data_IF_780560482984
#
_entry.id   IF_780560482984
#
_cell.length_a   1.000
_cell.length_b   1.000
_cell.length_c   1.000
_cell.angle_alpha   90.00
_cell.angle_beta   90.00
_cell.angle_gamma   90.00
#
_symmetry.space_group_name_H-M   'P 1'
#
loop_
_entity.id
_entity.type
_entity.pdbx_description
1 polymer ?
#
# COMPACT_ATOMS: atom_id res chain seq x y z
N UNK A 1 3.75 47.53 -27.54
CA UNK A 1 5.31 46.79 -27.51
C UNK A 1 5.87 47.47 -26.58
N UNK A 2 6.70 46.91 -25.92
CA UNK A 2 7.63 47.42 -25.31
C UNK A 2 9.15 48.07 -26.07
N UNK A 3 9.54 49.11 -25.76
CA UNK A 3 10.50 49.82 -26.79
C UNK A 3 11.98 49.61 -25.55
N UNK A 4 13.09 49.50 -26.08
CA UNK A 4 14.00 49.34 -25.28
C UNK A 4 15.05 50.42 -25.81
N UNK A 5 15.57 51.58 -25.18
CA UNK A 5 16.52 52.50 -25.72
C UNK A 5 17.92 52.32 -25.08
N UNK A 6 18.97 51.95 -25.66
CA UNK A 6 20.23 51.79 -25.36
C UNK A 6 20.94 52.96 -25.36
N UNK A 7 21.94 53.30 -24.57
CA UNK A 7 22.28 54.90 -23.58
C UNK A 7 23.73 54.05 -24.08
N UNK A 8 25.03 55.08 -24.09
CA UNK A 8 26.63 54.47 -24.16
C UNK A 8 26.36 53.12 -24.70
N UNK A 9 26.09 52.83 -25.90
CA UNK A 9 26.98 51.02 -26.09
C UNK A 9 28.13 51.51 -26.77
N UNK A 10 28.79 50.49 -25.92
CA UNK A 10 30.44 50.80 -26.61
C UNK A 10 30.81 50.35 -28.15
N UNK A 11 31.64 51.46 -28.50
CA UNK A 11 32.22 51.71 -29.96
C UNK A 11 32.03 50.83 -31.02
N UNK A 12 33.09 49.12 -30.55
CA UNK A 12 33.46 48.72 -30.73
C UNK A 12 32.28 47.16 -30.98
N UNK A 13 31.00 47.17 -29.84
CA UNK A 13 30.05 46.77 -30.15
C UNK A 13 28.72 47.32 -31.17
N UNK A 14 29.12 48.33 -31.22
CA UNK A 14 28.17 49.38 -32.51
C UNK A 14 29.23 48.87 -33.62
N UNK A 15 29.65 48.96 -33.99
CA UNK A 15 30.79 48.08 -35.21
C UNK A 15 30.21 47.21 -35.41
N UNK A 16 30.88 46.25 -34.33
CA UNK A 16 30.06 44.72 -34.93
C UNK A 16 28.80 44.74 -35.35
N UNK A 17 27.41 45.08 -34.79
CA UNK A 17 26.69 45.30 -35.23
C UNK A 17 26.29 45.82 -36.52
N UNK A 18 27.23 46.84 -36.74
CA UNK A 18 26.94 47.44 -38.34
C UNK A 18 27.28 46.57 -39.07
N UNK A 19 28.34 45.51 -39.38
CA UNK A 19 28.85 45.07 -39.70
C UNK A 19 28.19 43.91 -40.16
N UNK A 20 27.28 43.16 -39.01
CA UNK A 20 26.76 42.07 -39.10
C UNK A 20 25.20 42.34 -39.94
N UNK A 21 24.67 43.63 -39.72
CA UNK A 21 23.45 43.97 -40.48
C UNK A 21 23.85 44.30 -41.82
N UNK A 22 24.98 44.85 -42.05
CA UNK A 22 25.51 44.64 -43.42
C UNK A 22 25.53 43.34 -44.01
N UNK A 23 26.20 42.48 -43.29
CA UNK A 23 26.59 41.06 -43.73
C UNK A 23 25.01 40.22 -44.04
N UNK A 24 23.62 40.84 -43.04
CA UNK A 24 22.72 40.02 -42.81
C UNK A 24 21.27 40.14 -43.70
N UNK A 25 21.71 41.80 -44.42
CA UNK A 25 20.92 42.71 -45.13
C UNK A 25 19.81 42.88 -44.20
N UNK A 26 19.80 43.88 -43.11
CA UNK A 26 19.59 44.49 -42.06
C UNK A 26 19.57 45.85 -41.40
N UNK A 27 18.42 46.35 -41.20
CA UNK A 27 18.41 47.57 -40.48
C UNK A 27 19.21 47.05 -39.38
N UNK A 28 20.08 47.83 -38.75
CA UNK A 28 21.26 47.88 -37.33
C UNK A 28 19.63 47.79 -36.16
N UNK A 29 18.58 48.26 -35.95
CA UNK A 29 17.48 48.04 -35.10
C UNK A 29 17.14 46.63 -35.68
N UNK A 30 16.69 46.33 -36.39
CA UNK A 30 16.49 44.74 -37.17
C UNK A 30 17.27 43.32 -36.80
N UNK A 31 18.19 44.01 -37.03
CA UNK A 31 19.92 42.91 -36.30
C UNK A 31 19.86 42.93 -34.83
N UNK A 32 19.89 43.70 -34.07
CA UNK A 32 19.63 44.37 -32.93
C UNK A 32 18.67 42.89 -32.13
N UNK A 33 17.53 43.26 -32.75
CA UNK A 33 16.19 42.81 -32.33
C UNK A 33 16.75 41.36 -32.75
N UNK A 34 17.55 40.69 -34.17
CA UNK A 34 17.34 39.52 -33.76
C UNK A 34 18.68 38.70 -33.10
N UNK A 35 19.48 39.28 -32.87
CA UNK A 35 20.55 38.93 -32.07
C UNK A 35 20.42 38.69 -30.35
N UNK A 36 18.93 39.77 -29.43
CA UNK A 36 18.65 40.01 -28.52
C UNK A 36 17.10 38.46 -28.55
N UNK A 37 16.73 38.47 -29.75
CA UNK A 37 15.38 37.42 -29.75
C UNK A 37 16.65 36.04 -29.70
N UNK A 38 17.63 35.86 -30.12
CA UNK A 38 18.45 34.61 -30.60
C UNK A 38 18.97 34.09 -29.02
N UNK A 39 19.56 34.95 -28.19
CA UNK A 39 20.48 35.23 -26.95
C UNK A 39 19.10 35.06 -25.90
N UNK A 40 17.96 35.63 -26.17
CA UNK A 40 16.98 35.16 -24.93
C UNK A 40 16.31 33.45 -25.39
N UNK A 41 16.25 33.06 -26.99
CA UNK A 41 16.16 32.30 -27.10
C UNK A 41 17.00 30.77 -26.09
N UNK A 42 18.36 31.72 -25.82
CA UNK A 42 19.57 30.67 -24.94
C UNK A 42 18.91 30.59 -23.61
N UNK A 43 18.77 32.02 -23.57
CA UNK A 43 18.19 32.02 -21.89
C UNK A 43 17.06 31.59 -21.72
N UNK A 44 15.89 31.19 -22.26
CA UNK A 44 15.38 30.53 -21.69
C UNK A 44 15.71 29.04 -22.13
N UNK A 45 15.07 28.44 -20.70
CA UNK A 45 14.87 26.97 -20.16
C UNK A 45 14.41 25.79 -21.41
N UNK A 46 15.28 25.24 -22.29
CA UNK A 46 14.12 24.38 -23.47
C UNK A 46 12.71 24.01 -22.45
N UNK A 47 11.79 23.88 -22.96
CA UNK A 47 10.32 24.06 -22.51
C UNK A 47 10.81 21.72 -22.14
N UNK A 48 10.55 21.88 -21.15
CA UNK A 48 10.80 19.93 -20.76
C UNK A 48 9.81 19.73 -21.70
N UNK A 49 10.88 18.43 -22.49
CA UNK A 49 9.82 17.98 -23.57
C UNK A 49 8.43 17.35 -23.14
N UNK A 50 7.17 17.95 -23.58
CA UNK A 50 6.17 17.51 -23.02
C UNK A 50 5.67 15.95 -23.14
N UNK A 51 5.96 15.94 -22.09
CA UNK A 51 5.60 14.27 -21.75
C UNK A 51 4.22 13.50 -22.03
N UNK A 52 4.37 12.35 -23.14
CA UNK A 52 3.07 12.13 -23.36
C UNK A 52 2.66 11.18 -22.24
N UNK A 53 2.09 10.92 -22.34
CA UNK A 53 0.73 10.43 -21.42
C UNK A 53 1.38 9.30 -20.90
N UNK A 54 1.36 8.47 -21.93
CA UNK A 54 2.48 7.21 -22.05
C UNK A 54 3.61 7.23 -21.05
N UNK A 55 4.27 7.92 -21.21
CA UNK A 55 5.46 8.40 -20.62
C UNK A 55 5.60 8.68 -19.15
N UNK A 56 4.76 9.62 -18.92
CA UNK A 56 4.09 10.05 -17.13
C UNK A 56 3.44 9.00 -16.89
N UNK A 57 2.97 7.72 -17.31
CA UNK A 57 2.38 6.76 -16.61
C UNK A 57 3.52 5.46 -16.18
N UNK A 58 3.77 5.63 -17.87
CA UNK A 58 5.03 4.30 -17.57
C UNK A 58 6.24 5.06 -16.56
N UNK A 59 6.70 5.89 -16.23
CA UNK A 59 7.71 6.90 -14.99
C UNK A 59 6.70 6.21 -13.67
N UNK A 60 5.52 6.96 -13.79
CA UNK A 60 4.89 6.91 -12.44
C UNK A 60 4.67 5.26 -11.69
N UNK A 61 3.96 4.36 -12.61
CA UNK A 61 4.42 2.74 -12.38
C UNK A 61 5.72 2.08 -12.17
N UNK A 62 6.81 2.96 -12.58
CA UNK A 62 7.97 2.45 -12.13
C UNK A 62 8.59 2.80 -11.17
N UNK A 63 8.45 4.08 -10.92
CA UNK A 63 8.51 4.98 -9.52
C UNK A 63 7.46 4.25 -8.07
N UNK A 64 6.58 3.95 -8.41
CA UNK A 64 5.82 3.02 -7.07
C UNK A 64 6.00 1.45 -7.27
N UNK A 65 6.70 0.79 -8.55
CA UNK A 65 6.93 -0.73 -8.04
C UNK A 65 8.45 -0.23 -7.42
N UNK A 66 8.85 0.17 -7.62
CA UNK A 66 10.89 0.69 -6.65
C UNK A 66 10.20 0.89 -5.24
N UNK A 67 9.10 1.90 -5.09
CA UNK A 67 8.70 1.76 -3.67
C UNK A 67 8.38 1.04 -2.87
N UNK A 68 7.28 0.21 -3.76
CA UNK A 68 6.66 -1.37 -3.19
C UNK A 68 8.10 -2.41 -2.94
N UNK A 69 8.84 -2.40 -3.42
CA UNK A 69 9.97 -2.90 -3.49
C UNK A 69 10.84 -2.78 -1.98
N UNK A 70 11.16 -1.43 -2.36
CA UNK A 70 11.89 -0.65 -0.48
C UNK A 70 11.01 -1.29 0.50
N UNK A 71 9.52 -0.95 0.00
CA UNK A 71 8.84 -1.27 1.37
C UNK A 71 8.52 -2.88 1.95
N UNK A 72 8.60 -4.10 0.82
CA UNK A 72 8.42 -5.03 0.83
C UNK A 72 9.89 -5.31 1.38
N UNK A 73 11.07 -4.86 1.41
CA UNK A 73 12.62 -5.07 2.01
C UNK A 73 12.44 -4.68 3.69
N UNK A 74 11.86 -3.82 3.55
CA UNK A 74 11.84 -3.05 4.93
C UNK A 74 10.50 -4.30 5.77
N UNK A 75 9.87 -4.55 5.18
CA UNK A 75 8.78 -5.08 5.76
C UNK A 75 9.69 -6.92 6.10
N UNK A 76 10.89 -6.98 5.10
CA UNK A 76 11.05 -8.41 5.46
C UNK A 76 10.35 -9.63 4.81
N UNK A 77 9.55 -9.37 3.57
CA UNK A 77 8.76 -10.22 2.77
C UNK A 77 9.35 -11.55 1.99
N UNK A 78 10.59 -11.19 1.94
CA UNK A 78 11.01 -12.64 1.40
C UNK A 78 11.51 -13.87 2.03
N UNK A 79 11.20 -15.18 1.45
CA UNK A 79 11.56 -16.17 1.66
C UNK A 79 13.21 -16.12 2.23
N UNK A 80 13.30 -17.37 2.97
CA UNK A 80 14.77 -17.53 3.35
C UNK A 80 15.52 -18.39 1.94
N UNK A 81 16.42 -17.94 1.30
CA UNK A 81 17.15 -18.56 0.45
C UNK A 81 17.02 -16.90 -1.09
N UNK A 82 16.05 -16.33 -0.93
CA UNK A 82 16.41 -15.26 -1.73
C UNK A 82 16.65 -13.81 -1.72
N UNK A 83 17.71 -13.71 -2.44
CA UNK A 83 18.15 -12.42 -2.16
C UNK A 83 17.18 -11.14 -2.74
N UNK A 84 16.54 -10.27 -1.60
CA UNK A 84 16.39 -9.12 -1.72
C UNK A 84 16.49 -8.07 -2.77
N UNK A 85 17.30 -8.43 -3.93
CA UNK A 85 17.93 -7.99 -4.99
C UNK A 85 16.85 -7.51 -6.52
N UNK A 86 16.63 -6.90 -7.01
CA UNK A 86 16.11 -6.97 -8.10
C UNK A 86 15.87 -7.99 -9.17
N UNK A 87 16.99 -8.62 -9.03
CA UNK A 87 16.58 -9.58 -9.87
C UNK A 87 16.31 -11.12 -9.38
N UNK A 88 16.38 -11.15 -8.32
CA UNK A 88 15.83 -12.04 -7.32
C UNK A 88 14.26 -11.66 -7.39
N UNK A 89 13.66 -10.11 -7.10
CA UNK A 89 12.46 -10.18 -7.52
C UNK A 89 11.69 -10.33 -9.18
N UNK A 90 12.65 -10.23 -10.03
CA UNK A 90 12.00 -10.33 -10.85
C UNK A 90 12.26 -12.23 -11.43
N UNK A 91 13.13 -12.66 -11.27
CA UNK A 91 13.21 -14.02 -10.92
C UNK A 91 11.96 -14.63 -9.63
N UNK A 92 11.59 -14.29 -8.91
CA UNK A 92 10.50 -14.71 -8.11
C UNK A 92 8.80 -14.10 -8.65
N UNK A 93 8.60 -12.84 -9.37
CA UNK A 93 7.60 -13.01 -9.86
C UNK A 93 7.96 -13.43 -11.25
N UNK A 94 8.50 -14.12 -11.78
CA UNK A 94 8.41 -15.32 -13.27
C UNK A 94 9.02 -14.08 -14.29
N UNK A 95 10.15 -13.53 -14.57
CA UNK A 95 10.78 -12.92 -15.63
C UNK A 95 11.43 -13.87 -15.90
N UNK A 96 11.94 -13.99 -17.48
CA UNK A 96 12.39 -15.09 -17.88
C UNK A 96 13.76 -14.29 -17.36
N UNK A 97 14.91 -13.02 -17.61
CA UNK A 97 15.50 -12.10 -17.65
C UNK A 97 14.87 -10.95 -16.03
N UNK A 98 15.73 -10.26 -15.58
CA UNK A 98 15.76 -9.14 -14.96
C UNK A 98 15.89 -7.69 -15.91
N UNK A 99 16.01 -8.01 -17.37
CA UNK A 99 16.18 -6.87 -18.02
C UNK A 99 14.95 -6.12 -18.24
N UNK A 100 13.93 -6.55 -18.63
CA UNK A 100 12.26 -5.78 -18.60
C UNK A 100 11.83 -5.24 -17.16
N UNK A 101 12.07 -5.97 -16.09
CA UNK A 101 12.01 -5.02 -14.70
C UNK A 101 12.75 -3.60 -14.99
N UNK A 102 13.77 -3.76 -14.86
CA UNK A 102 14.73 -2.61 -14.61
C UNK A 102 14.37 -1.62 -16.10
N UNK A 103 14.13 -2.23 -16.78
CA UNK A 103 13.89 -1.08 -17.79
C UNK A 103 12.30 -0.32 -17.61
N UNK A 104 11.44 -1.42 -17.01
CA UNK A 104 10.33 -0.64 -16.47
C UNK A 104 10.99 0.57 -15.16
N UNK A 105 11.51 0.35 -14.11
CA UNK A 105 11.77 0.93 -12.80
C UNK A 105 13.06 2.39 -13.65
N UNK A 106 13.29 2.26 -14.30
CA UNK A 106 14.14 3.10 -14.88
C UNK A 106 12.91 4.26 -15.97
N UNK A 107 11.91 3.85 -16.35
CA UNK A 107 10.74 4.64 -16.84
C UNK A 107 11.05 4.41 -18.67
N UNK A 108 11.71 3.57 -18.60
CA UNK A 108 12.57 2.90 -20.44
C UNK A 108 11.14 2.17 -20.78
N UNK A 109 10.56 1.24 -20.30
CA UNK A 109 9.70 0.34 -20.77
C UNK A 109 8.54 0.40 -19.92
N UNK A 110 7.64 -0.09 -20.74
CA UNK A 110 6.03 -0.29 -20.03
C UNK A 110 6.13 -1.73 -19.96
N UNK A 111 5.58 -1.85 -17.92
CA UNK A 111 5.50 -2.96 -17.76
C UNK A 111 4.01 -3.54 -18.33
N UNK A 112 3.71 -5.08 -18.93
CA UNK A 112 2.89 -5.48 -18.79
C UNK A 112 1.58 -5.64 -17.69
N UNK A 113 0.18 -5.59 -18.49
CA UNK A 113 -0.85 -5.99 -16.86
C UNK A 113 0.00 -7.49 -16.38
N UNK A 114 0.23 -8.32 -17.45
CA UNK A 114 0.16 -9.45 -16.93
C UNK A 114 1.25 -9.59 -15.72
N UNK A 115 2.49 -8.96 -15.88
CA UNK A 115 3.52 -8.74 -14.85
C UNK A 115 3.34 -7.63 -14.02
N UNK A 116 2.16 -7.17 -14.08
CA UNK A 116 1.55 -6.10 -12.83
C UNK A 116 1.01 -7.68 -11.73
N UNK A 117 -0.03 -8.03 -12.50
CA UNK A 117 -0.92 -8.87 -11.83
C UNK A 117 0.51 -10.29 -10.79
N UNK A 118 0.97 -10.30 -11.87
CA UNK A 118 2.28 -11.11 -10.91
C UNK A 118 2.72 -10.60 -9.71
N UNK A 119 2.89 -9.35 -10.04
CA UNK A 119 3.52 -8.83 -8.49
C UNK A 119 2.65 -8.58 -7.62
N UNK A 120 1.07 -8.12 -7.96
CA UNK A 120 0.51 -7.65 -6.95
C UNK A 120 0.42 -8.98 -6.28
N UNK A 121 0.13 -10.15 -7.18
CA UNK A 121 -0.23 -11.35 -6.53
C UNK A 121 0.77 -12.41 -5.66
N UNK A 122 2.31 -11.93 -5.90
CA UNK A 122 3.24 -12.24 -4.88
C UNK A 122 3.31 -11.07 -3.69
N UNK A 123 3.14 -9.87 -3.70
CA UNK A 123 3.29 -8.92 -2.46
C UNK A 123 2.30 -8.31 -2.49
N UNK A 124 1.17 -8.84 -2.23
CA UNK A 124 -0.59 -8.84 -1.70
C UNK A 124 -0.57 -7.38 -1.98
N UNK A 125 -0.15 -6.71 -2.23
CA UNK A 125 -0.06 -5.10 -3.13
C UNK A 125 -1.40 -4.47 -3.88
N UNK A 126 -1.71 -3.52 -3.69
CA UNK A 126 -3.19 -3.09 -4.54
C UNK A 126 -3.04 -2.47 -6.00
N UNK A 127 -3.64 -2.78 -7.05
CA UNK A 127 -3.54 -3.57 -8.56
C UNK A 127 -3.97 -1.41 -9.13
N UNK A 128 -4.85 -0.69 -8.09
CA UNK A 128 -5.38 0.74 -8.09
C UNK A 128 -3.91 1.46 -8.09
N UNK A 129 -3.76 1.35 -6.68
CA UNK A 129 -2.87 1.70 -6.33
C UNK A 129 -1.47 2.08 -7.38
N UNK A 130 -0.87 1.06 -7.84
CA UNK A 130 -0.08 0.48 -8.23
C UNK A 130 0.02 0.83 -9.87
N UNK A 131 -0.95 0.71 -10.69
CA UNK A 131 -1.24 1.35 -11.77
C UNK A 131 -1.70 3.01 -11.82
N UNK A 132 -2.39 3.74 -10.74
CA UNK A 132 -2.69 4.78 -10.60
C UNK A 132 -2.56 6.01 -9.45
N UNK A 133 -1.89 5.09 -8.76
CA UNK A 133 -1.61 5.68 -7.45
C UNK A 133 -2.24 5.96 -6.76
N UNK A 134 -4.09 5.81 -6.54
CA UNK A 134 -4.92 5.47 -6.28
C UNK A 134 -4.90 4.70 -4.80
N UNK A 135 -5.25 5.21 -3.54
CA UNK A 135 -5.45 4.37 -2.37
C UNK A 135 -4.44 4.01 -1.94
N UNK A 136 -4.53 2.60 -0.72
CA UNK A 136 -3.27 2.33 -0.21
C UNK A 136 -2.23 1.63 -0.84
N UNK A 137 -0.98 1.53 -0.77
CA UNK A 137 -0.31 0.22 -1.57
C UNK A 137 -0.32 -1.11 -0.94
N UNK A 138 -0.94 -1.36 0.39
CA UNK A 138 -1.38 -2.66 1.02
C UNK A 138 -2.92 -2.35 1.12
N UNK A 139 -3.78 -3.06 0.35
CA UNK A 139 -5.41 -3.33 1.08
C UNK A 139 -5.73 -3.78 2.33
N UNK A 140 -6.30 -2.71 2.75
CA UNK A 140 -6.81 -3.30 4.39
C UNK A 140 -8.49 -2.79 4.27
N UNK A 141 -9.17 -4.13 4.31
CA UNK A 141 -10.76 -3.75 4.29
C UNK A 141 -11.46 -3.66 5.72
N UNK A 142 -12.05 -2.36 5.94
CA UNK A 142 -12.87 -2.55 6.72
C UNK A 142 -14.45 -3.68 7.00
N UNK A 143 -13.70 -4.53 8.01
CA UNK A 143 -14.75 -5.56 7.68
C UNK A 143 -16.26 -5.26 8.44
N UNK A 144 -16.30 -4.14 9.24
CA UNK A 144 -17.02 -4.11 9.83
C UNK A 144 -18.10 -5.17 10.72
N UNK A 145 -19.51 -5.43 9.72
CA UNK A 145 -20.04 -6.75 10.93
C UNK A 145 -20.75 -7.37 9.43
N UNK A 146 -19.55 -7.00 8.28
CA UNK A 146 -19.50 -7.91 7.20
C UNK A 146 -18.62 -9.31 7.29
N UNK A 147 -19.09 -9.95 7.98
CA UNK A 147 -17.52 -11.15 7.99
C UNK A 147 -17.23 -12.13 7.56
N UNK A 148 -18.22 -12.46 6.69
CA UNK A 148 -18.32 -13.81 5.78
C UNK A 148 -17.58 -14.01 4.32
N UNK A 149 -17.40 -12.76 3.65
CA UNK A 149 -16.70 -12.17 2.85
C UNK A 149 -15.32 -12.48 3.39
N UNK A 150 -14.80 -12.45 3.98
CA UNK A 150 -13.23 -11.89 4.96
C UNK A 150 -13.29 -13.55 5.37
N UNK A 151 -14.26 -14.06 5.97
CA UNK A 151 -13.71 -15.22 7.08
C UNK A 151 -13.93 -16.95 6.57
N UNK A 152 -14.86 -16.58 5.23
CA UNK A 152 -15.31 -17.59 4.62
C UNK A 152 -14.88 -17.72 3.09
N UNK A 153 -13.36 -16.85 2.98
CA UNK A 153 -13.12 -17.45 1.73
C UNK A 153 -12.66 -18.82 1.60
N UNK A 154 -12.62 -18.94 0.01
CA UNK A 154 -12.08 -20.65 -0.33
C UNK A 154 -12.52 -21.43 0.85
N UNK A 155 -13.85 -21.73 1.36
CA UNK A 155 -14.62 -22.11 2.61
C UNK A 155 -13.74 -23.52 2.93
N UNK A 156 -13.72 -24.45 1.28
CA UNK A 156 -13.29 -25.70 1.57
C UNK A 156 -11.36 -26.04 1.89
N UNK A 157 -11.05 -24.80 1.69
CA UNK A 157 -9.45 -25.00 1.64
C UNK A 157 -9.24 -25.33 3.27
N UNK A 158 -8.17 -25.93 3.74
CA UNK A 158 -7.34 -25.66 4.86
C UNK A 158 -6.31 -25.47 4.65
N UNK A 159 -5.68 -25.20 3.43
CA UNK A 159 -4.43 -24.12 3.57
C UNK A 159 -4.96 -22.77 3.87
N UNK A 160 -5.63 -22.07 4.01
CA UNK A 160 -6.20 -20.47 4.29
C UNK A 160 -6.16 -20.66 5.87
N UNK A 161 -5.32 -19.70 6.42
CA UNK A 161 -5.01 -19.63 8.24
C UNK A 161 -5.54 -17.67 8.26
N UNK A 162 -6.27 -17.85 9.09
CA UNK A 162 -6.55 -16.58 9.85
C UNK A 162 -6.08 -16.12 11.34
N UNK A 163 -5.17 -14.99 11.05
CA UNK A 163 -4.60 -14.92 12.00
C UNK A 163 -5.40 -13.46 12.67
N UNK A 164 -5.72 -13.40 13.90
CA UNK A 164 -6.27 -11.78 14.27
C UNK A 164 -5.55 -11.69 15.71
N UNK A 165 -5.01 -10.14 15.17
CA UNK A 165 -3.90 -9.73 16.04
C UNK A 165 -4.57 -8.28 16.55
N UNK A 166 -4.65 -8.28 18.23
CA UNK A 166 -5.35 -7.11 18.96
C UNK A 166 -4.09 -5.98 18.66
N UNK A 167 -4.37 -5.15 18.62
CA UNK A 167 -3.37 -4.04 18.45
C UNK A 167 -3.77 -3.52 19.64
N UNK A 168 -2.18 -3.25 20.60
CA UNK A 168 -2.16 -2.78 21.73
C UNK A 168 -1.33 -1.11 21.96
N UNK A 169 -1.60 -0.66 22.55
CA UNK A 169 -1.00 1.32 22.56
C UNK A 169 -1.64 2.20 21.32
N UNK A 170 -1.05 3.14 21.38
CA UNK A 170 -1.23 4.16 20.20
C UNK A 170 -2.94 4.47 20.41
N UNK A 171 -3.33 4.97 18.77
CA UNK A 171 -4.26 5.65 19.24
C UNK A 171 -5.90 4.83 18.66
N UNK A 172 -4.60 3.01 17.89
CA UNK A 172 -5.53 2.06 17.88
C UNK A 172 -5.96 0.93 18.18
N UNK A 173 -5.63 1.27 19.94
CA UNK A 173 -5.76 0.27 20.91
C UNK A 173 -7.04 -0.32 20.88
N UNK A 174 -7.11 -1.96 21.01
CA UNK A 174 -8.29 -2.63 20.99
C UNK A 174 -8.76 -2.64 19.87
N UNK A 175 -8.38 -2.33 18.51
CA UNK A 175 -8.24 -2.75 17.10
C UNK A 175 -8.12 -4.08 17.44
N UNK A 176 -8.63 -5.32 16.22
CA UNK A 176 -8.38 -5.67 15.25
C UNK A 176 -7.99 -5.93 14.09
N UNK A 177 -6.74 -6.21 14.10
CA UNK A 177 -6.15 -6.64 12.74
C UNK A 177 -6.42 -8.13 11.98
N UNK A 178 -6.81 -8.64 11.38
CA UNK A 178 -7.30 -9.73 10.66
C UNK A 178 -6.85 -9.74 9.16
N UNK A 179 -5.24 -11.08 9.72
CA UNK A 179 -5.08 -11.44 8.59
C UNK A 179 -5.21 -12.80 7.95
N UNK A 180 -5.86 -12.67 6.58
CA UNK A 180 -6.24 -14.24 5.76
C UNK A 180 -4.50 -14.74 4.93
N UNK A 181 -4.01 -16.04 5.29
CA UNK A 181 -2.91 -16.53 4.68
C UNK A 181 -3.35 -17.36 4.13
N UNK A 182 -3.05 -17.47 2.64
CA UNK A 182 -3.27 -18.61 1.96
C UNK A 182 -2.55 -19.22 1.54
N UNK A 183 -1.79 -20.57 2.09
CA UNK A 183 -0.20 -20.98 2.20
C UNK A 183 -0.51 -21.56 0.42
N UNK A 184 -1.87 -21.87 0.18
CA UNK A 184 -1.47 -22.48 -1.39
C UNK A 184 -0.94 -21.09 -2.13
N UNK A 185 -1.83 -20.35 -2.28
CA UNK A 185 -1.37 -19.48 -3.68
C UNK A 185 -0.11 -18.40 -2.82
N UNK A 186 0.51 -18.95 -1.56
CA UNK A 186 1.73 -17.89 -0.49
C UNK A 186 0.76 -16.56 -0.66
N UNK A 187 -0.54 -16.07 -0.83
CA UNK A 187 -1.06 -14.72 -0.91
C UNK A 187 -1.76 -14.42 0.43
N UNK A 188 -1.44 -13.13 0.93
CA UNK A 188 -2.27 -12.71 1.71
C UNK A 188 -3.20 -11.19 1.62
N UNK A 189 -4.23 -11.21 2.84
CA UNK A 189 -5.24 -10.31 2.51
C UNK A 189 -5.08 -9.39 3.78
N UNK A 190 -5.86 -8.47 4.30
CA UNK A 190 -5.82 -7.84 5.39
C UNK A 190 -7.05 -7.19 5.32
N UNK A 191 -7.70 -7.54 6.34
CA UNK A 191 -8.82 -6.43 7.24
C UNK A 191 -8.70 -6.18 8.49
N UNK A 192 -10.05 -4.96 9.30
CA UNK A 192 -9.49 -4.74 10.50
C UNK A 192 -11.06 -4.56 10.79
N UNK A 193 -11.32 -4.58 12.17
CA UNK A 193 -12.31 -4.00 12.89
C UNK A 193 -12.09 -3.45 14.02
N UNK A 194 -12.55 -2.02 14.50
CA UNK A 194 -12.05 -0.65 15.27
C UNK A 194 -13.37 -0.21 15.52
N UNK A 195 -14.39 0.07 14.20
CA UNK A 195 -15.78 1.35 14.55
C UNK A 195 -16.63 0.03 15.41
N UNK A 196 -16.67 -0.71 15.01
CA UNK A 196 -18.15 -1.68 15.48
C UNK A 196 -18.09 -2.31 17.06
N UNK A 197 -16.78 -2.21 17.25
CA UNK A 197 -15.93 -3.32 18.72
C UNK A 197 -14.70 -2.89 19.06
N UNK A 198 -14.31 -2.49 20.36
CA UNK A 198 -12.93 -2.02 20.43
C UNK A 198 -12.24 -3.40 21.73
N UNK A 199 -11.55 -4.27 21.68
CA UNK A 199 -10.94 -5.17 22.33
C UNK A 199 -10.17 -4.87 23.66
N UNK A 200 -10.52 -3.91 24.47
CA UNK A 200 -10.30 -3.01 25.51
C UNK A 200 -11.58 -2.86 26.82
N UNK A 201 -11.25 -2.57 27.65
CA UNK A 201 -11.39 -2.25 28.82
C UNK A 201 -12.76 -1.01 28.64
N UNK A 202 -13.76 -0.68 29.01
CA UNK A 202 -14.58 0.62 28.96
C UNK A 202 -15.65 0.14 27.78
N UNK A 203 -15.94 -0.88 27.12
CA UNK A 203 -16.82 -1.05 25.98
C UNK A 203 -18.04 -0.85 26.18
N UNK A 204 -18.62 0.22 25.73
CA UNK A 204 -20.25 0.55 25.56
C UNK A 204 -20.89 -1.18 25.20
N UNK A 205 -22.47 -0.57 25.65
CA UNK A 205 -23.33 -1.77 25.31
C UNK A 205 -23.67 -2.24 23.93
N UNK A 206 -23.60 -1.33 23.06
CA UNK A 206 -23.56 -1.54 21.48
C UNK A 206 -22.38 -1.95 20.90
N UNK A 207 -20.92 -1.89 21.63
CA UNK A 207 -19.64 -2.30 20.86
C UNK A 207 -19.62 -4.23 21.53
N UNK A 208 -20.14 -3.97 22.70
CA UNK A 208 -20.11 -5.94 23.34
C UNK A 208 -21.51 -6.74 22.53
N UNK A 209 -22.56 -6.33 22.27
CA UNK A 209 -23.25 -6.54 21.20
C UNK A 209 -23.13 -6.96 19.84
N UNK A 210 -22.12 -6.12 19.22
CA UNK A 210 -21.14 -6.15 18.21
C UNK A 210 -20.32 -7.07 18.02
N UNK A 211 -19.51 -7.64 19.39
CA UNK A 211 -18.11 -8.35 19.53
C UNK A 211 -18.97 -9.74 19.89
N UNK A 212 -20.05 -9.68 20.78
CA UNK A 212 -20.61 -11.40 21.02
C UNK A 212 -21.31 -11.96 19.65
N UNK A 213 -21.60 -10.86 18.75
CA UNK A 213 -22.26 -11.12 17.12
C UNK A 213 -20.82 -11.84 16.00
N UNK A 214 -20.02 -11.41 16.64
CA UNK A 214 -18.73 -11.18 15.93
C UNK A 214 -17.84 -12.99 16.46
N UNK A 215 -18.07 -13.08 17.89
CA UNK A 215 -17.23 -14.12 18.03
C UNK A 215 -17.92 -15.43 18.01
N UNK A 216 -19.82 -15.26 17.97
CA UNK A 216 -20.70 -16.67 17.85
C UNK A 216 -20.55 -16.71 16.20
N UNK A 217 -20.16 -15.97 15.46
CA UNK A 217 -20.26 -15.81 14.21
C UNK A 217 -18.80 -16.89 13.46
N UNK A 218 -17.67 -16.43 14.57
CA UNK A 218 -16.54 -17.33 14.14
C UNK A 218 -16.55 -18.43 15.13
N UNK A 219 -17.27 -18.66 15.98
CA UNK A 219 -17.37 -19.83 16.79
C UNK A 219 -18.21 -21.06 15.62
N UNK A 220 -19.31 -20.45 15.02
CA UNK A 220 -20.83 -21.51 14.62
C UNK A 220 -20.14 -21.40 12.78
N UNK A 221 -19.76 -20.09 12.08
CA UNK A 221 -19.75 -20.19 10.88
C UNK A 221 -18.05 -20.75 10.59
N UNK A 222 -16.85 -20.25 11.70
CA UNK A 222 -15.59 -20.88 11.16
C UNK A 222 -15.49 -21.79 12.28
N UNK A 223 -15.72 -22.81 12.74
CA UNK A 223 -15.19 -23.79 13.85
C UNK A 223 -14.28 -24.68 13.77
N UNK A 224 -14.12 -25.02 12.14
CA UNK A 224 -13.76 -26.03 11.57
C UNK A 224 -12.19 -25.06 10.92
N UNK A 225 -12.11 -23.83 10.95
CA UNK A 225 -10.88 -23.39 10.15
C UNK A 225 -9.94 -22.92 11.31
N UNK A 226 -8.71 -22.81 10.72
CA UNK A 226 -7.64 -22.38 11.53
C UNK A 226 -7.65 -21.04 11.57
N UNK A 227 -8.04 -20.55 13.45
CA UNK A 227 -8.62 -19.12 13.69
C UNK A 227 -6.77 -19.07 14.91
N UNK A 228 -5.94 -18.04 14.85
CA UNK A 228 -4.82 -17.85 15.93
C UNK A 228 -5.00 -16.74 16.01
N UNK A 229 -4.78 -16.47 17.42
CA UNK A 229 -4.80 -15.04 18.26
C UNK A 229 -3.61 -14.71 18.70
N UNK A 230 -3.35 -13.50 18.55
CA UNK A 230 -1.95 -12.62 18.79
C UNK A 230 -2.11 -11.25 19.68
N UNK A 231 -1.24 -11.07 20.08
CA UNK A 231 -0.89 -9.41 20.87
C UNK A 231 -0.40 -8.69 19.74
N UNK A 232 -0.03 -7.57 19.29
CA UNK A 232 0.42 -7.08 18.64
C UNK A 232 0.90 -5.78 19.40
N UNK A 233 1.76 -5.43 19.73
CA UNK A 233 2.12 -4.42 20.29
C UNK A 233 2.72 -3.11 19.41
N UNK A 234 1.56 -1.89 19.29
CA UNK A 234 2.10 -0.91 18.35
C UNK A 234 3.22 -0.15 18.27
N UNK A 235 4.56 -0.83 17.83
CA UNK A 235 6.13 -0.01 18.17
C UNK A 235 6.14 1.78 17.57
N UNK A 236 4.98 2.55 16.91
CA UNK A 236 4.83 3.30 15.91
C UNK A 236 3.98 4.23 16.55
N UNK A 237 3.93 5.67 16.46
CA UNK A 237 2.42 6.44 17.55
C UNK A 237 1.15 6.06 16.48
N UNK A 238 1.64 5.95 15.24
CA UNK A 238 0.17 5.27 14.38
C UNK A 238 0.25 4.27 13.11
N UNK A 239 0.05 3.18 13.58
CA UNK A 239 0.36 2.10 12.36
C UNK A 239 -1.41 2.05 12.07
N UNK A 240 -1.35 3.10 10.66
CA UNK A 240 -2.59 2.69 9.78
C UNK A 240 -2.96 1.29 9.26
N UNK A 241 -4.17 0.86 8.57
CA UNK A 241 -4.29 -0.47 8.72
C UNK A 241 -3.98 0.04 6.91
N UNK A 242 -3.13 -1.31 6.20
CA UNK A 242 -2.33 -0.69 5.09
C UNK A 242 -1.05 -0.09 5.01
N UNK A 243 -0.61 0.29 6.51
CA UNK A 243 0.60 0.42 6.42
C UNK A 243 2.35 -0.30 5.90
N UNK A 244 1.97 -1.54 6.14
CA UNK A 244 2.49 -2.55 6.10
C UNK A 244 2.34 -3.53 5.46
N UNK A 245 3.24 -4.75 4.67
CA UNK A 245 2.79 -5.91 4.26
C UNK A 245 1.99 -6.64 5.93
N UNK A 246 1.31 -7.62 5.50
CA UNK A 246 0.74 -8.39 6.48
C UNK A 246 1.76 -9.08 7.65
N UNK A 247 3.04 -9.65 6.57
CA UNK A 247 4.07 -10.36 7.38
C UNK A 247 4.68 -9.65 8.39
N UNK A 248 4.88 -8.39 8.25
CA UNK A 248 4.84 -7.23 9.19
C UNK A 248 4.76 -7.85 10.44
N UNK A 249 3.31 -7.43 10.49
CA UNK A 249 2.32 -7.26 11.88
C UNK A 249 2.48 -8.93 12.16
N UNK A 250 2.66 -9.91 11.99
CA UNK A 250 2.81 -11.30 12.39
C UNK A 250 4.05 -11.63 12.81
N UNK A 251 5.16 -11.13 11.97
CA UNK A 251 6.63 -10.87 12.72
C UNK A 251 7.09 -10.38 14.29
N UNK A 252 5.79 -9.35 14.30
CA UNK A 252 6.40 -8.80 15.29
C UNK A 252 5.28 -9.14 16.60
N UNK A 253 4.39 -9.74 16.42
CA UNK A 253 3.33 -10.04 17.29
C UNK A 253 3.55 -11.63 17.70
N UNK A 254 3.07 -11.11 19.30
CA UNK A 254 3.58 -12.31 20.15
C UNK A 254 2.08 -13.30 20.13
N UNK A 255 1.94 -14.73 20.33
CA UNK A 255 0.79 -15.23 20.78
C UNK A 255 0.00 -14.96 21.67
N UNK A 256 -1.42 -15.41 21.38
CA UNK A 256 -2.37 -14.86 22.90
C UNK A 256 -3.37 -15.53 22.78
N UNK A 257 -4.00 -15.74 23.77
CA UNK A 257 -5.38 -16.89 24.62
C UNK A 257 -6.72 -16.05 24.12
N UNK A 258 -6.44 -14.89 24.10
CA UNK A 258 -7.59 -14.26 24.44
C UNK A 258 -9.09 -14.43 22.73
N UNK A 259 -8.91 -15.02 22.30
CA UNK A 259 -9.60 -15.39 21.28
C UNK A 259 -10.09 -17.32 21.76
N UNK A 260 -9.64 -18.10 22.44
CA UNK A 260 -10.03 -18.97 23.29
C UNK A 260 -10.72 -18.65 24.53
N UNK A 261 -10.32 -17.91 25.04
CA UNK A 261 -11.04 -17.50 25.96
C UNK A 261 -12.38 -16.36 26.01
N UNK A 262 -12.50 -15.93 25.10
CA UNK A 262 -13.75 -15.32 24.45
C UNK A 262 -14.83 -16.66 24.14
N UNK A 263 -13.97 -17.50 23.30
CA UNK A 263 -14.94 -18.96 22.62
C UNK A 263 -15.63 -19.52 23.89
N UNK A 264 -14.72 -19.65 25.12
CA UNK A 264 -15.08 -20.01 26.42
C UNK A 264 -16.34 -19.28 27.41
N UNK A 265 -16.38 -18.16 26.39
CA UNK A 265 -17.33 -17.20 27.52
C UNK A 265 -16.71 -16.38 28.55
N UNK A 266 -15.62 -16.77 28.80
CA UNK A 266 -14.22 -16.12 29.24
C UNK A 266 -14.38 -14.45 29.04
N UNK A 267 -13.90 -13.68 30.48
CA UNK A 267 -13.38 -12.67 30.31
C UNK A 267 -11.76 -12.32 30.28
N UNK A 268 -10.89 -12.05 28.96
CA UNK A 268 -9.68 -11.77 28.89
C UNK A 268 -8.74 -10.91 29.33
N UNK A 269 -9.46 -9.84 29.86
CA UNK A 269 -8.84 -8.86 30.12
C UNK A 269 -9.74 -7.45 30.57
N UNK A 270 -10.67 -8.14 31.46
CA UNK A 270 -11.79 -7.15 31.50
C UNK A 270 -12.56 -6.00 30.52
N UNK A 271 -12.47 -6.55 29.28
CA UNK A 271 -13.16 -6.03 28.22
C UNK A 271 -14.49 -6.81 28.22
N UNK A 272 -15.29 -7.45 29.09
CA UNK A 272 -16.21 -7.82 29.27
C UNK A 272 -17.36 -7.41 30.69
N UNK A 273 -16.40 -6.62 31.41
CA UNK A 273 -16.84 -5.72 32.76
C UNK A 273 -18.73 -5.35 32.30
N UNK A 274 -18.80 -5.56 33.30
CA UNK A 274 -20.62 -5.46 33.55
C UNK A 274 -21.79 -6.03 32.50
N UNK A 275 -20.81 -7.06 31.44
CA UNK A 275 -21.86 -7.49 30.25
C UNK A 275 -21.24 -9.46 30.87
N UNK A 276 -20.50 -9.88 31.42
CA UNK A 276 -20.35 -11.37 31.98
C UNK A 276 -21.34 -12.37 31.91
N UNK A 277 -22.62 -11.87 32.47
CA UNK A 277 -23.24 -12.76 31.71
C UNK A 277 -24.11 -13.12 30.56
N UNK A 278 -24.21 -12.54 29.64
CA UNK A 278 -24.10 -12.91 28.24
C UNK A 278 -23.78 -13.44 27.50
N UNK A 279 -22.53 -13.90 28.13
CA UNK A 279 -21.59 -14.81 27.56
C UNK A 279 -21.46 -15.81 27.74
N UNK A 280 -22.11 -16.54 28.91
CA UNK A 280 -22.30 -17.99 28.84
C UNK A 280 -23.13 -18.21 28.08
N UNK A 281 -23.59 -18.26 26.94
CA UNK A 281 -24.35 -18.50 26.12
C UNK A 281 -23.42 -18.73 24.85
N UNK A 282 -22.08 -17.98 24.91
CA UNK A 282 -21.22 -18.29 23.51
C UNK A 282 -20.46 -19.72 24.07
N UNK A 283 -20.22 -20.15 25.40
CA UNK A 283 -19.37 -21.15 26.20
C UNK A 283 -20.34 -22.46 25.35
N UNK A 284 -21.85 -22.15 25.48
CA UNK A 284 -22.77 -23.33 25.05
C UNK A 284 -22.48 -24.16 23.72
N UNK A 285 -22.37 -22.72 22.88
CA UNK A 285 -22.82 -23.01 21.76
C UNK A 285 -21.34 -23.93 21.16
N UNK A 286 -22.19 -25.15 20.52
CA UNK A 286 -20.60 -25.81 19.67
C UNK A 286 -19.94 -25.22 18.59
N UNK A 287 -18.62 -25.59 18.25
CA UNK A 287 -18.15 -25.16 17.34
C UNK A 287 -18.33 -25.32 15.66
N UNK A 288 -18.87 -24.85 15.04
CA UNK A 288 -19.32 -25.03 13.47
C UNK A 288 -18.71 -26.46 12.46
N UNK A 289 -18.79 -27.49 11.78
CA UNK A 289 -18.53 -28.31 11.40
C UNK A 289 -17.90 -27.79 9.36
N UNK A 290 -18.40 -26.61 9.16
CA UNK A 290 -18.51 -26.30 8.02
C UNK A 290 -19.27 -26.45 6.76
N UNK A 291 -20.50 -26.98 7.45
CA UNK A 291 -22.21 -27.29 6.74
C UNK A 291 -22.77 -26.28 7.03
N UNK A 292 -22.77 -25.10 5.73
CA UNK A 292 -23.86 -24.61 6.28
C UNK A 292 -25.72 -25.15 6.26
N UNK A 293 -26.35 -25.54 7.33
CA UNK A 293 -27.72 -25.02 7.16
C UNK A 293 -28.25 -24.69 6.40
#
# INVERSE_FOLDING_TARGET
>A
MARVGIRDLPDHIYEAICESAEKNNRSIEGEVRAILQTYVSTLEPEPAPNQTLRQIWQKGVGDRLDLLFAHLRKDQVFFPGHAPTLAGIARLIGEETPAHLLDCLDGIASPSFDMLDRVIAWSSGSQDWLESGVGPMFPAKNIGSEYSEFFLYERDSKEVTFHLLRVCGGRLDGMILCVRHDRAKQAYATGFIYEHFNLKRGMGAGGHGNLHRFIRFLKTNCGDRILKAYRYEEPEKSTEPGAHHPQYYLRLASEADWLQKLFAGEDPADWLEGNRSAWKEIAELSFGNGKVD
#
